data_IF_230006806086
#
_entry.id   IF_230006806086
#
_cell.length_a   1.000
_cell.length_b   1.000
_cell.length_c   1.000
_cell.angle_alpha   90.00
_cell.angle_beta   90.00
_cell.angle_gamma   90.00
#
_symmetry.space_group_name_H-M   'P 1'
#
loop_
_entity.id
_entity.type
_entity.pdbx_description
1 polymer ?
#
# COMPACT_ATOMS: atom_id res chain seq x y z
N UNK A 1 16.34 3.85 -45.52
CA UNK A 1 16.17 5.40 -45.52
C UNK A 1 15.02 5.91 -45.57
N UNK A 2 14.88 6.11 -44.33
CA UNK A 2 13.18 6.69 -44.02
C UNK A 2 13.35 8.39 -44.37
N UNK A 3 12.43 8.36 -44.96
CA UNK A 3 12.14 10.51 -45.77
C UNK A 3 12.08 10.58 -43.99
N UNK A 4 13.40 11.81 -44.30
CA UNK A 4 13.00 13.21 -42.63
C UNK A 4 11.48 13.78 -43.19
N UNK A 5 10.94 13.59 -41.76
CA UNK A 5 9.66 14.01 -42.30
C UNK A 5 9.57 15.79 -42.14
N UNK A 6 9.11 16.21 -43.17
CA UNK A 6 8.91 17.75 -43.44
C UNK A 6 8.42 18.24 -41.64
N UNK A 7 9.26 19.24 -41.29
CA UNK A 7 9.34 19.96 -40.46
C UNK A 7 7.86 20.88 -40.42
N UNK A 8 6.68 20.43 -39.80
CA UNK A 8 5.77 21.21 -40.06
C UNK A 8 5.69 22.32 -39.02
N UNK A 9 5.66 23.54 -39.49
CA UNK A 9 5.59 24.92 -38.76
C UNK A 9 4.39 25.04 -37.78
N UNK A 10 4.28 25.09 -36.63
CA UNK A 10 3.46 25.35 -35.55
C UNK A 10 4.01 26.04 -34.77
N UNK A 11 2.83 27.04 -34.48
CA UNK A 11 2.74 27.98 -33.51
C UNK A 11 1.96 27.97 -32.45
N UNK A 12 2.15 28.09 -31.27
CA UNK A 12 0.40 28.38 -30.42
C UNK A 12 0.12 29.57 -30.56
N UNK A 13 -1.20 29.78 -30.87
CA UNK A 13 -2.24 29.98 -30.79
C UNK A 13 -2.47 30.79 -29.22
N UNK A 14 -2.36 30.19 -28.15
CA UNK A 14 -3.23 30.26 -27.02
C UNK A 14 -2.29 29.02 -26.02
N UNK A 15 -2.57 29.01 -24.57
CA UNK A 15 -2.17 28.13 -23.56
C UNK A 15 -2.39 26.60 -23.64
N UNK A 16 -3.52 26.18 -24.51
CA UNK A 16 -4.12 25.26 -24.90
C UNK A 16 -3.91 24.65 -26.26
N UNK A 17 -3.80 26.06 -27.40
CA UNK A 17 -4.04 25.49 -28.60
C UNK A 17 -3.03 25.71 -29.74
N UNK A 18 -2.56 24.70 -30.27
CA UNK A 18 -1.17 24.92 -31.14
C UNK A 18 -1.97 25.12 -32.42
N UNK A 19 -1.86 26.21 -33.48
CA UNK A 19 -1.92 26.40 -34.59
C UNK A 19 -0.76 25.64 -35.71
N UNK A 20 -1.00 24.97 -36.53
CA UNK A 20 -0.11 24.37 -37.41
C UNK A 20 -0.41 24.52 -39.09
N UNK A 21 0.12 25.31 -39.65
CA UNK A 21 0.53 25.72 -41.16
C UNK A 21 0.99 24.58 -42.38
N UNK A 22 -0.56 23.85 -42.63
CA UNK A 22 0.04 22.90 -43.38
C UNK A 22 0.35 23.44 -44.87
N UNK A 23 0.16 24.43 -45.33
CA UNK A 23 0.67 25.15 -46.63
C UNK A 23 -0.45 25.86 -47.29
N UNK A 24 -0.39 27.04 -48.19
CA UNK A 24 -1.36 27.57 -48.75
C UNK A 24 -0.69 28.04 -50.21
N UNK A 25 -1.40 27.20 -51.47
CA UNK A 25 -2.19 26.15 -50.96
C UNK A 25 -1.33 24.80 -50.52
N UNK A 26 -2.18 23.72 -49.49
CA UNK A 26 -2.10 22.84 -49.37
C UNK A 26 -2.23 21.87 -50.87
N UNK A 27 -1.54 21.40 -51.01
CA UNK A 27 -0.98 20.34 -51.93
C UNK A 27 -2.25 19.09 -52.02
N UNK A 28 -3.08 18.62 -53.38
CA UNK A 28 -3.82 17.14 -52.91
C UNK A 28 -2.58 16.01 -52.36
N UNK A 29 -3.23 15.61 -51.15
CA UNK A 29 -1.91 14.40 -51.25
C UNK A 29 -2.19 14.36 -49.41
N UNK A 30 -1.71 12.88 -48.64
CA UNK A 30 -1.56 12.97 -47.42
C UNK A 30 -0.23 13.56 -47.36
N UNK A 31 -0.60 14.49 -45.46
CA UNK A 31 0.15 14.30 -44.64
C UNK A 31 0.37 13.73 -43.67
N UNK A 32 1.46 13.24 -42.97
CA UNK A 32 1.80 12.70 -41.82
C UNK A 32 2.86 13.33 -41.11
N UNK A 33 2.10 13.66 -40.08
CA UNK A 33 3.23 14.70 -38.89
C UNK A 33 3.26 13.92 -37.01
N UNK A 34 4.10 14.30 -36.43
CA UNK A 34 4.14 13.73 -35.21
C UNK A 34 4.35 15.15 -34.30
N UNK A 35 3.15 15.30 -33.52
CA UNK A 35 3.17 16.17 -32.11
C UNK A 35 3.31 15.90 -31.10
N UNK A 36 4.91 15.90 -30.21
CA UNK A 36 5.58 15.81 -28.92
C UNK A 36 4.52 16.89 -28.04
N UNK A 37 3.62 16.00 -27.22
CA UNK A 37 3.27 17.06 -26.18
C UNK A 37 4.13 16.68 -24.54
N UNK A 38 4.39 17.65 -23.53
CA UNK A 38 4.56 17.54 -22.39
C UNK A 38 3.59 17.36 -21.13
N UNK A 39 3.12 16.54 -20.58
CA UNK A 39 1.55 16.98 -19.94
C UNK A 39 2.20 16.96 -18.46
N UNK A 40 2.99 18.45 -18.44
CA UNK A 40 3.06 19.32 -16.77
C UNK A 40 2.03 19.68 -16.43
N UNK A 41 1.66 19.46 -15.07
CA UNK A 41 0.70 20.49 -13.83
C UNK A 41 -0.34 19.39 -14.11
N UNK A 42 -1.06 17.96 -14.74
CA UNK A 42 -2.01 17.35 -14.93
C UNK A 42 -2.47 17.07 -12.80
N UNK A 43 -3.91 17.75 -12.95
CA UNK A 43 -4.47 17.79 -11.26
C UNK A 43 -4.32 16.34 -11.22
N UNK A 44 -4.41 15.75 -9.93
CA UNK A 44 -4.53 14.37 -9.34
C UNK A 44 -5.92 13.47 -10.00
N UNK A 45 -7.04 14.57 -9.89
CA UNK A 45 -8.16 13.96 -10.22
C UNK A 45 -8.14 13.69 -12.26
N UNK A 46 -7.74 14.15 -13.13
CA UNK A 46 -7.77 13.67 -13.99
C UNK A 46 -7.21 12.53 -14.80
N UNK A 47 -8.36 12.10 -15.38
CA UNK A 47 -8.10 10.33 -15.26
C UNK A 47 -7.95 10.42 -17.02
N UNK A 48 -8.05 11.23 -17.67
CA UNK A 48 -8.24 11.45 -19.03
C UNK A 48 -7.77 12.64 -19.62
N UNK A 49 -6.90 12.37 -20.83
CA UNK A 49 -7.14 13.88 -21.47
C UNK A 49 -7.70 13.65 -22.94
N UNK A 50 -8.25 14.81 -23.76
CA UNK A 50 -8.55 14.97 -24.60
C UNK A 50 -8.18 16.15 -25.52
N UNK A 51 -7.26 15.40 -26.86
CA UNK A 51 -6.75 16.60 -27.95
C UNK A 51 -8.22 16.50 -28.63
N UNK A 52 -8.48 17.79 -29.58
CA UNK A 52 -8.96 17.92 -30.34
C UNK A 52 -8.27 18.58 -31.86
N UNK A 53 -8.27 17.81 -32.63
CA UNK A 53 -7.70 17.95 -34.08
C UNK A 53 -8.78 19.10 -35.49
N UNK A 54 -8.50 19.93 -35.12
CA UNK A 54 -9.20 20.44 -36.48
C UNK A 54 -8.69 21.22 -37.36
N UNK A 55 -9.21 20.57 -38.45
CA UNK A 55 -8.79 21.56 -39.91
C UNK A 55 -9.87 22.54 -40.31
N UNK A 56 -9.30 23.77 -40.76
CA UNK A 56 -9.86 25.04 -40.82
C UNK A 56 -9.32 24.87 -42.47
N UNK A 57 -9.66 26.10 -43.52
CA UNK A 57 -9.53 26.13 -44.76
C UNK A 57 -10.05 27.15 -44.87
N UNK A 58 -9.26 28.57 -45.83
CA UNK A 58 -9.77 29.54 -46.59
C UNK A 58 -11.24 29.48 -47.72
N UNK A 59 -10.66 28.12 -48.37
CA UNK A 59 -11.89 27.41 -49.43
C UNK A 59 -12.92 27.29 -49.01
N UNK A 60 -14.20 27.41 -50.15
CA UNK A 60 -15.14 26.17 -49.65
C UNK A 60 -15.54 24.78 -49.86
N UNK A 61 -15.40 25.11 -48.05
CA UNK A 61 -15.90 23.14 -47.60
C UNK A 61 -16.67 22.37 -47.97
N UNK A 62 -16.74 21.64 -48.57
CA UNK A 62 -18.16 20.53 -49.03
C UNK A 62 -17.92 19.70 -47.90
N UNK A 63 -16.83 19.34 -46.97
CA UNK A 63 -17.31 18.17 -46.19
C UNK A 63 -17.08 17.90 -44.53
N UNK A 64 -17.55 19.70 -44.26
CA UNK A 64 -17.65 20.35 -42.69
C UNK A 64 -17.55 19.06 -41.53
N UNK A 65 -18.54 17.94 -42.10
CA UNK A 65 -18.43 16.80 -40.56
C UNK A 65 -17.13 16.38 -40.49
N UNK A 66 -16.22 16.20 -41.90
CA UNK A 66 -15.05 15.34 -41.04
C UNK A 66 -13.66 16.17 -40.88
N UNK A 67 -13.80 17.21 -40.58
CA UNK A 67 -13.13 17.91 -40.01
C UNK A 67 -12.76 18.20 -38.49
N UNK A 68 -13.75 17.73 -37.65
CA UNK A 68 -12.80 17.20 -36.28
C UNK A 68 -12.57 16.27 -36.08
N UNK A 69 -11.82 15.91 -35.13
CA UNK A 69 -11.07 14.40 -34.44
C UNK A 69 -11.05 14.90 -33.17
N UNK A 70 -11.41 13.56 -32.53
CA UNK A 70 -11.10 13.98 -30.63
C UNK A 70 -9.95 12.72 -30.73
N UNK A 71 -8.64 12.72 -29.80
CA UNK A 71 -8.01 11.61 -29.33
C UNK A 71 -8.33 11.63 -28.16
N UNK A 72 -8.37 10.58 -27.16
CA UNK A 72 -8.58 10.51 -25.56
C UNK A 72 -7.55 9.32 -25.81
N UNK A 73 -6.55 10.26 -24.50
CA UNK A 73 -5.42 9.46 -23.88
C UNK A 73 -6.05 8.82 -22.33
N UNK A 74 -5.58 7.83 -22.00
CA UNK A 74 -5.96 7.60 -20.51
C UNK A 74 -4.63 7.95 -19.29
N UNK A 75 -5.02 8.36 -18.59
CA UNK A 75 -4.11 8.71 -17.53
C UNK A 75 -3.97 7.95 -16.58
N UNK A 76 -2.83 7.16 -16.45
CA UNK A 76 -2.00 6.23 -15.64
C UNK A 76 -1.57 6.16 -14.65
N UNK A 77 -1.31 6.79 -13.42
CA UNK A 77 -0.52 6.99 -12.23
C UNK A 77 -0.07 5.72 -11.18
N UNK A 78 1.18 5.72 -11.45
CA UNK A 78 1.33 4.29 -10.57
C UNK A 78 2.60 4.83 -9.71
N UNK A 79 1.71 4.55 -8.75
CA UNK A 79 2.56 4.91 -7.22
C UNK A 79 3.27 3.07 -6.81
N UNK A 80 4.21 3.25 -6.32
CA UNK A 80 5.17 1.79 -6.42
C UNK A 80 5.58 1.69 -5.09
N UNK A 81 4.84 0.63 -4.32
CA UNK A 81 4.78 0.75 -2.63
C UNK A 81 5.33 -0.29 -2.54
N UNK A 82 6.48 0.03 -1.32
CA UNK A 82 7.34 -1.39 -0.86
C UNK A 82 7.17 -1.62 0.76
N UNK A 83 6.67 -3.07 1.21
CA UNK A 83 6.84 -3.47 2.30
C UNK A 83 7.76 -4.22 2.93
N UNK A 84 8.50 -3.37 3.55
CA UNK A 84 9.64 -4.21 4.66
C UNK A 84 9.07 -4.19 5.81
N UNK A 85 9.87 -5.61 6.84
CA UNK A 85 9.56 -5.87 7.95
C UNK A 85 11.07 -6.28 9.01
N UNK A 86 11.31 -5.76 10.46
CA UNK A 86 12.12 -6.51 10.81
C UNK A 86 11.85 -6.33 12.13
N UNK A 87 12.64 -7.38 12.83
CA UNK A 87 12.42 -7.88 14.51
C UNK A 87 13.37 -6.93 14.79
N UNK A 88 13.74 -6.43 16.15
CA UNK A 88 15.30 -5.67 16.69
C UNK A 88 15.97 -6.86 17.01
N UNK A 89 14.89 -7.77 17.81
CA UNK A 89 15.19 -9.26 18.01
C UNK A 89 15.62 -10.30 16.83
N UNK A 90 16.33 -11.07 16.35
CA UNK A 90 16.46 -11.66 15.35
C UNK A 90 16.25 -13.48 15.74
N UNK A 91 16.43 -13.40 17.21
CA UNK A 91 16.15 -14.76 18.16
C UNK A 91 16.14 -14.33 19.64
N UNK A 92 15.24 -15.37 20.18
CA UNK A 92 14.85 -15.15 21.42
C UNK A 92 15.20 -16.22 21.88
N UNK A 93 15.77 -16.51 23.37
CA UNK A 93 15.98 -17.74 23.80
C UNK A 93 14.83 -18.19 25.13
N UNK A 94 13.79 -18.57 24.99
CA UNK A 94 13.04 -19.26 25.78
C UNK A 94 13.91 -20.13 27.14
N UNK A 95 13.02 -19.61 28.17
CA UNK A 95 13.87 -20.66 29.60
C UNK A 95 13.22 -19.99 30.80
N UNK A 96 13.28 -20.52 31.96
CA UNK A 96 12.98 -20.30 33.23
C UNK A 96 11.77 -20.96 33.83
N UNK A 97 11.31 -20.67 34.87
CA UNK A 97 10.52 -21.58 35.53
C UNK A 97 9.26 -21.33 34.94
N UNK A 98 8.61 -23.02 34.70
CA UNK A 98 7.33 -22.90 33.76
C UNK A 98 6.45 -22.48 34.83
N UNK A 99 6.06 -21.35 34.45
CA UNK A 99 4.63 -20.63 34.85
C UNK A 99 3.43 -20.65 34.37
N UNK A 100 2.16 -21.10 34.62
CA UNK A 100 0.82 -21.40 33.94
C UNK A 100 0.11 -19.98 34.10
N UNK A 101 -0.68 -19.87 32.43
CA UNK A 101 -1.07 -18.29 32.65
C UNK A 101 -1.72 -17.78 33.56
N UNK A 102 -2.29 -18.38 34.72
CA UNK A 102 -3.60 -18.12 35.38
C UNK A 102 -2.12 -17.06 36.27
N UNK A 103 -1.40 -18.04 36.92
CA UNK A 103 -0.20 -17.45 37.69
C UNK A 103 0.62 -16.07 37.25
N UNK A 104 0.64 -15.65 35.96
CA UNK A 104 1.35 -14.61 35.18
C UNK A 104 0.33 -13.31 35.65
N UNK A 105 0.54 -12.04 36.62
CA UNK A 105 0.37 -10.82 36.68
C UNK A 105 1.12 -9.92 35.95
N UNK A 106 2.47 -9.93 35.80
CA UNK A 106 2.99 -8.95 35.31
C UNK A 106 3.51 -9.07 33.68
N UNK A 107 3.56 -8.13 32.84
CA UNK A 107 4.44 -8.37 31.45
C UNK A 107 5.60 -9.14 31.59
N UNK A 108 6.65 -8.54 32.54
CA UNK A 108 8.01 -9.77 32.97
C UNK A 108 7.84 -10.31 32.91
N UNK A 109 6.79 -11.21 33.64
CA UNK A 109 6.47 -12.49 33.91
C UNK A 109 6.17 -13.63 32.69
N UNK A 110 6.02 -12.45 31.61
CA UNK A 110 5.42 -13.29 30.20
C UNK A 110 6.39 -14.01 29.15
N UNK A 111 7.68 -13.11 29.34
CA UNK A 111 8.91 -13.34 28.90
C UNK A 111 9.69 -12.02 28.20
N UNK A 112 10.89 -12.79 27.56
CA UNK A 112 11.38 -11.60 27.27
C UNK A 112 10.26 -10.54 25.80
N UNK A 113 10.55 -9.26 25.55
CA UNK A 113 9.83 -8.27 24.68
C UNK A 113 10.55 -8.44 23.69
N UNK A 114 9.90 -8.57 22.35
CA UNK A 114 9.97 -8.60 20.86
C UNK A 114 9.62 -7.09 20.12
N UNK A 115 10.32 -6.46 19.46
CA UNK A 115 9.76 -5.84 18.20
C UNK A 115 10.02 -5.83 17.30
N UNK A 116 8.40 -5.78 16.23
CA UNK A 116 8.15 -5.92 15.03
C UNK A 116 8.20 -4.74 14.33
N UNK A 117 8.95 -4.01 13.60
CA UNK A 117 8.90 -2.80 12.83
C UNK A 117 8.67 -3.18 11.07
N UNK A 118 7.75 -2.69 10.96
CA UNK A 118 7.06 -2.30 9.21
C UNK A 118 7.23 -1.03 8.72
N UNK A 119 7.78 -1.39 7.80
CA UNK A 119 8.26 0.33 6.89
C UNK A 119 7.50 0.14 5.63
N UNK A 120 6.69 1.33 5.38
CA UNK A 120 6.09 0.93 3.91
C UNK A 120 6.79 2.10 3.64
N UNK A 121 7.27 2.04 2.01
CA UNK A 121 8.19 3.10 1.43
C UNK A 121 7.06 3.19 -0.07
N UNK A 122 7.00 4.26 -0.50
CA UNK A 122 6.93 4.71 -2.18
C UNK A 122 7.76 5.29 -2.78
N UNK A 123 8.33 4.04 -3.49
CA UNK A 123 9.18 4.18 -4.43
C UNK A 123 8.88 4.45 -5.92
N UNK A 124 7.60 5.11 -5.82
CA UNK A 124 7.12 5.33 -7.28
C UNK A 124 6.96 6.82 -6.97
N UNK A 125 6.98 8.04 -8.19
CA UNK A 125 6.77 9.06 -8.52
C UNK A 125 5.35 9.78 -8.16
N UNK A 126 4.45 8.76 -7.71
CA UNK A 126 3.19 8.98 -7.51
C UNK A 126 2.87 8.79 -6.20
N UNK A 127 1.83 9.83 -5.37
CA UNK A 127 1.17 9.59 -4.19
C UNK A 127 0.26 8.23 -3.98
N UNK A 128 -0.02 7.66 -3.45
CA UNK A 128 -1.12 6.79 -2.86
C UNK A 128 -1.77 7.39 -2.02
N UNK A 129 -2.91 7.71 -2.84
CA UNK A 129 -4.02 8.45 -1.86
C UNK A 129 -5.15 8.10 -0.40
N UNK A 130 -5.00 6.54 -0.57
CA UNK A 130 -4.97 5.51 0.66
C UNK A 130 -4.41 4.18 0.45
N UNK A 131 -3.62 3.81 1.96
CA UNK A 131 -2.77 2.84 2.02
C UNK A 131 -3.24 1.83 3.13
N UNK A 132 -4.22 0.59 2.80
CA UNK A 132 -4.46 -0.01 3.69
C UNK A 132 -3.30 -1.46 3.74
N UNK A 133 -3.00 -1.66 5.04
CA UNK A 133 -1.85 -2.84 5.01
C UNK A 133 -2.80 -3.89 6.08
N UNK A 134 -2.68 -5.16 6.04
CA UNK A 134 -2.64 -6.08 6.16
C UNK A 134 -1.46 -7.14 7.60
N UNK A 135 -1.65 -6.84 8.08
CA UNK A 135 -0.40 -7.94 8.86
C UNK A 135 -1.33 -8.83 9.93
N UNK A 136 -0.38 -10.22 9.23
CA UNK A 136 -1.21 -11.20 10.29
C UNK A 136 -0.29 -11.89 11.28
N UNK A 137 -0.34 -11.57 12.63
CA UNK A 137 -0.13 -11.67 13.74
C UNK A 137 0.26 -13.10 14.33
N UNK A 138 1.02 -14.12 14.71
CA UNK A 138 0.94 -15.24 15.54
C UNK A 138 1.04 -15.37 16.55
N UNK A 139 -0.06 -15.48 16.89
CA UNK A 139 -0.85 -15.49 18.78
C UNK A 139 -0.22 -16.38 19.37
N UNK A 140 -0.44 -17.47 18.78
CA UNK A 140 -0.24 -19.14 19.28
C UNK A 140 0.44 -19.98 18.34
N UNK A 141 1.29 -21.17 19.30
CA UNK A 141 1.62 -22.27 18.33
C UNK A 141 0.82 -22.81 18.91
N UNK A 142 -0.07 -24.03 17.24
CA UNK A 142 -0.46 -25.36 17.84
C UNK A 142 0.17 -26.42 18.24
N UNK A 143 -1.13 -26.89 19.42
CA UNK A 143 -0.72 -27.91 20.53
C UNK A 143 -1.62 -29.09 20.42
N UNK A 144 -2.54 -29.22 19.27
CA UNK A 144 -3.79 -30.40 19.14
C UNK A 144 -5.26 -29.93 19.86
N UNK A 145 -5.20 -28.92 20.67
CA UNK A 145 -6.40 -28.39 21.33
C UNK A 145 -7.03 -27.76 20.42
N UNK A 146 -8.22 -27.08 21.04
CA UNK A 146 -9.22 -25.95 20.18
C UNK A 146 -8.34 -24.71 20.75
N UNK A 147 -7.73 -24.68 21.50
CA UNK A 147 -6.72 -22.93 22.04
C UNK A 147 -5.10 -23.66 21.76
N UNK A 148 -4.30 -22.69 21.35
CA UNK A 148 -3.19 -23.22 20.90
C UNK A 148 -1.97 -22.97 22.54
N UNK A 149 -1.09 -22.62 22.26
CA UNK A 149 -0.01 -22.10 23.25
C UNK A 149 0.28 -20.95 22.85
N UNK A 150 0.20 -19.62 23.97
CA UNK A 150 0.74 -18.23 23.32
C UNK A 150 1.90 -18.25 23.04
N UNK A 151 2.60 -17.57 21.76
CA UNK A 151 3.30 -17.73 21.10
C UNK A 151 3.92 -16.17 21.33
N UNK A 152 3.03 -15.05 20.47
CA UNK A 152 3.15 -13.42 20.35
C UNK A 152 2.05 -12.41 21.04
N UNK A 153 2.44 -12.54 22.58
CA UNK A 153 1.51 -11.81 22.75
C UNK A 153 1.62 -10.02 22.87
N UNK A 154 0.77 -9.23 22.08
CA UNK A 154 0.67 -8.33 21.97
C UNK A 154 0.04 -7.15 23.21
N UNK A 155 1.07 -6.63 23.51
CA UNK A 155 0.99 -5.81 24.92
C UNK A 155 0.13 -4.31 24.75
N UNK A 156 0.62 -3.97 23.70
CA UNK A 156 -0.04 -2.62 22.96
C UNK A 156 0.01 -2.80 21.79
N UNK A 157 -1.20 -1.58 21.50
CA UNK A 157 -1.85 -1.54 19.73
C UNK A 157 -0.64 -0.73 19.03
N UNK A 158 -0.32 -1.35 18.21
CA UNK A 158 0.94 -0.76 16.98
C UNK A 158 0.54 0.21 16.89
N UNK A 159 1.74 1.30 16.65
CA UNK A 159 1.63 2.77 16.78
C UNK A 159 2.79 2.96 15.30
N UNK A 160 1.23 3.97 14.61
CA UNK A 160 1.94 4.38 13.09
C UNK A 160 2.53 5.49 13.22
N UNK A 161 4.10 5.70 12.59
CA UNK A 161 4.63 7.14 12.58
C UNK A 161 4.98 7.35 11.30
N UNK A 162 5.20 8.24 10.77
CA UNK A 162 6.22 9.23 9.48
C UNK A 162 5.52 10.28 9.20
N UNK A 163 5.67 10.33 7.56
CA UNK A 163 5.84 11.83 7.40
C UNK A 163 4.41 12.06 7.07
N UNK A 164 3.28 12.63 7.84
CA UNK A 164 2.11 12.70 7.45
C UNK A 164 1.31 12.58 8.58
N UNK A 165 1.77 11.56 9.68
CA UNK A 165 0.98 12.21 11.34
C UNK A 165 -0.22 11.19 11.28
N UNK A 166 -0.92 10.54 10.42
CA UNK A 166 -2.13 9.97 9.95
C UNK A 166 -2.06 9.04 9.27
N UNK A 167 -2.40 8.40 10.27
CA UNK A 167 -2.56 6.45 10.41
C UNK A 167 -2.68 5.89 11.79
N UNK A 168 -3.68 4.78 11.79
CA UNK A 168 -4.21 4.20 12.71
C UNK A 168 -4.33 2.82 12.59
N UNK A 169 -4.27 1.58 13.52
CA UNK A 169 -4.09 0.33 13.55
C UNK A 169 -5.67 -0.28 13.56
N UNK A 170 -6.42 -1.02 12.90
CA UNK A 170 -7.60 -1.59 13.53
C UNK A 170 -7.77 -2.80 13.87
N UNK A 171 -7.64 -2.57 15.29
CA UNK A 171 -7.66 -3.92 15.97
C UNK A 171 -9.26 -4.59 16.67
N UNK A 172 -9.00 -5.63 16.09
CA UNK A 172 -9.91 -6.78 16.71
C UNK A 172 -10.43 -6.80 18.22
N UNK A 173 -11.49 -7.21 18.61
CA UNK A 173 -11.59 -7.64 19.85
C UNK A 173 -10.91 -8.42 20.47
N UNK A 174 -10.54 -8.12 21.72
CA UNK A 174 -9.35 -9.21 22.34
C UNK A 174 -8.43 -9.86 21.95
N UNK A 175 -7.90 -8.51 20.61
CA UNK A 175 -6.32 -9.22 20.21
C UNK A 175 -5.09 -8.01 20.85
N UNK A 176 -5.10 -7.23 21.97
CA UNK A 176 -4.40 -6.60 22.42
C UNK A 176 -4.65 -6.59 23.46
N UNK A 177 -3.49 -7.01 24.68
CA UNK A 177 -3.59 -7.63 25.96
C UNK A 177 -4.81 -8.19 26.36
N UNK A 178 -5.33 -9.44 25.85
CA UNK A 178 -6.91 -9.64 25.75
C UNK A 178 -6.47 -10.71 27.49
N UNK A 179 -5.35 -10.47 28.52
CA UNK A 179 -5.41 -11.30 29.38
C UNK A 179 -5.36 -10.00 30.86
N UNK A 180 -5.16 -8.77 30.08
CA UNK A 180 -5.38 -7.50 31.36
C UNK A 180 -4.20 -7.38 32.25
N UNK A 181 -2.87 -8.08 31.13
CA UNK A 181 -1.80 -8.00 32.62
C UNK A 181 -1.70 -6.72 32.55
N UNK A 182 -1.11 -6.07 34.05
CA UNK A 182 -0.25 -5.01 34.02
C UNK A 182 0.97 -4.85 33.70
N UNK A 183 0.98 -3.80 32.37
CA UNK A 183 1.66 -3.78 31.35
C UNK A 183 2.72 -2.29 31.85
N UNK A 184 3.68 -2.07 32.28
CA UNK A 184 4.56 -0.79 32.79
C UNK A 184 4.37 0.56 31.63
N UNK A 185 3.94 1.36 32.04
CA UNK A 185 3.62 2.02 31.21
C UNK A 185 4.75 3.49 30.56
N UNK A 186 5.33 2.85 30.47
CA UNK A 186 6.93 3.85 29.81
C UNK A 186 6.77 3.94 28.11
N UNK A 187 5.50 2.94 27.50
CA UNK A 187 5.29 3.63 26.10
C UNK A 187 3.53 3.48 26.04
N UNK A 188 2.58 3.75 27.06
CA UNK A 188 1.52 4.09 26.85
C UNK A 188 1.27 5.43 26.81
N UNK A 189 1.64 6.30 26.07
CA UNK A 189 0.89 7.15 24.92
C UNK A 189 0.26 7.15 23.73
N UNK A 190 -1.27 6.86 24.15
CA UNK A 190 -2.09 6.90 23.07
C UNK A 190 -3.18 5.70 23.22
N UNK A 191 -3.56 5.54 24.73
CA UNK A 191 -5.10 4.53 24.53
C UNK A 191 -6.29 5.12 23.96
N UNK A 192 -6.42 6.37 24.29
CA UNK A 192 -7.63 7.30 24.38
C UNK A 192 -8.02 7.94 23.06
N UNK A 193 -7.49 7.59 22.22
CA UNK A 193 -8.30 8.23 21.05
C UNK A 193 -8.24 7.28 19.52
N UNK A 194 -8.75 5.81 19.64
CA UNK A 194 -9.02 4.65 18.57
C UNK A 194 -10.62 4.93 18.78
N UNK A 195 -11.01 5.72 17.28
CA UNK A 195 -12.40 5.49 16.88
C UNK A 195 -12.93 3.92 16.82
N UNK A 196 -13.90 3.82 17.93
CA UNK A 196 -14.10 2.18 17.87
C UNK A 196 -15.28 2.37 16.76
N UNK A 197 -15.51 1.18 16.17
CA UNK A 197 -16.05 1.27 14.79
C UNK A 197 -17.87 0.89 14.95
N UNK A 198 -18.48 1.69 14.81
CA UNK A 198 -19.93 1.42 14.97
C UNK A 198 -20.62 -0.40 15.33
N UNK A 199 -20.95 -0.26 16.15
CA UNK A 199 -21.81 -1.50 16.16
C UNK A 199 -22.41 -1.98 15.29
N UNK A 200 -22.25 -2.68 14.14
CA UNK A 200 -23.14 -3.38 13.21
C UNK A 200 -24.00 -4.44 14.05
N UNK A 201 -25.39 -4.27 14.09
CA UNK A 201 -26.65 -5.52 14.23
C UNK A 201 -25.76 -6.53 12.92
N UNK A 202 -25.58 -7.82 14.09
CA UNK A 202 -26.08 -9.12 13.70
C UNK A 202 -25.26 -9.54 12.38
N UNK A 203 -24.09 -9.85 11.57
CA UNK A 203 -23.74 -10.99 11.14
C UNK A 203 -23.17 -11.73 11.63
N UNK A 204 -23.34 -12.90 12.02
CA UNK A 204 -22.16 -14.24 12.56
C UNK A 204 -20.87 -14.14 11.52
N UNK A 205 -20.22 -13.40 12.37
CA UNK A 205 -18.44 -13.35 11.82
C UNK A 205 -18.26 -14.77 12.61
N UNK A 206 -18.00 -15.91 11.55
CA UNK A 206 -16.87 -16.72 11.29
C UNK A 206 -15.85 -16.23 12.16
N UNK A 207 -15.23 -17.02 13.33
CA UNK A 207 -13.76 -16.33 14.11
C UNK A 207 -13.13 -16.49 12.99
N UNK A 208 -12.79 -16.16 12.47
CA UNK A 208 -11.22 -15.86 11.76
C UNK A 208 -10.15 -16.50 13.24
N UNK A 209 -9.62 -17.62 12.31
CA UNK A 209 -8.99 -18.30 13.14
C UNK A 209 -7.85 -17.23 13.55
N UNK A 210 -7.40 -17.02 14.83
CA UNK A 210 -6.11 -16.54 15.10
C UNK A 210 -4.80 -17.04 14.35
N UNK A 211 -4.03 -16.46 13.82
CA UNK A 211 -2.97 -16.99 13.12
C UNK A 211 -2.07 -18.13 14.31
N UNK A 212 -2.46 -19.25 13.71
CA UNK A 212 -1.86 -20.45 14.24
C UNK A 212 -0.47 -20.95 13.80
N UNK A 213 0.72 -20.90 14.44
CA UNK A 213 1.70 -21.52 13.38
C UNK A 213 2.06 -22.77 13.92
N UNK A 214 2.73 -23.90 13.51
CA UNK A 214 3.38 -24.89 13.37
C UNK A 214 4.51 -25.29 13.99
N UNK A 215 5.24 -25.73 14.75
CA UNK A 215 6.57 -25.74 15.50
C UNK A 215 7.21 -27.07 14.52
N UNK A 216 8.31 -26.69 14.43
CA UNK A 216 9.17 -28.07 13.52
C UNK A 216 10.19 -28.00 14.32
N UNK A 217 10.36 -29.54 14.37
CA UNK A 217 11.89 -30.15 15.28
C UNK A 217 12.27 -30.13 14.61
N UNK A 218 13.68 -29.71 15.15
CA UNK A 218 14.92 -29.34 14.56
C UNK A 218 16.18 -29.80 15.63
N UNK A 219 17.00 -30.78 14.86
CA UNK A 219 18.49 -31.05 15.49
C UNK A 219 19.54 -30.47 15.86
N UNK A 220 19.72 -30.07 16.76
CA UNK A 220 20.93 -29.25 16.87
C UNK A 220 22.12 -29.75 16.95
N UNK A 221 23.56 -28.94 16.65
CA UNK A 221 24.65 -29.99 16.48
C UNK A 221 24.91 -30.73 17.65
N UNK A 222 24.96 -30.44 18.67
CA UNK A 222 25.24 -31.16 20.02
C UNK A 222 23.84 -32.41 20.16
N UNK A 223 23.26 -32.72 19.03
CA UNK A 223 22.36 -33.85 19.09
C UNK A 223 21.11 -33.48 20.19
N UNK A 224 20.72 -32.16 20.53
CA UNK A 224 19.25 -31.92 21.22
C UNK A 224 18.16 -31.86 20.17
N UNK A 225 17.12 -32.03 20.49
CA UNK A 225 15.96 -32.07 19.23
C UNK A 225 15.83 -30.67 20.07
N UNK A 226 15.21 -29.69 19.15
CA UNK A 226 14.97 -28.27 19.22
C UNK A 226 13.65 -27.62 18.59
N UNK A 227 12.66 -27.43 19.32
CA UNK A 227 11.49 -27.44 18.60
C UNK A 227 11.42 -25.63 18.13
N UNK A 228 11.24 -25.53 16.61
CA UNK A 228 11.97 -24.13 15.91
C UNK A 228 10.24 -23.72 15.25
N UNK A 229 9.89 -22.07 15.57
CA UNK A 229 8.43 -22.15 15.01
C UNK A 229 9.48 -20.99 14.29
N UNK A 230 9.49 -20.94 12.83
CA UNK A 230 9.81 -19.91 11.76
C UNK A 230 8.78 -18.90 11.26
N UNK A 231 8.96 -17.21 11.93
CA UNK A 231 7.87 -16.54 10.72
C UNK A 231 8.33 -16.14 9.52
N UNK A 232 7.61 -16.21 8.63
CA UNK A 232 7.75 -16.46 7.32
C UNK A 232 6.52 -15.60 7.00
#
# INVERSE_FOLDING_TARGET
MTPKGDQLDCSPSNRTTLKCDLGNPFNPGKLEFQLRFNPTGLSDAETSLQLQIQSTTTSADKSVNDDLVTLTAEVIRNAELELSGNSEEQAVRYGGEIKGEAAIKFEDEIGSRVFHKYIIRNAGPWKASRIDVNISWPYQVENGREHGKWLLYLTGVPQVTGQGGKGYCLMGPNQVNPLDFDINSEYNSVVDNVPKMPESRGSKSRRKREMIVLPREVRASDGSIQNVVSMS
#
